data_IF_739675872070
#
_entry.id   IF_739675872070
#
_cell.length_a   1.000
_cell.length_b   1.000
_cell.length_c   1.000
_cell.angle_alpha   90.00
_cell.angle_beta   90.00
_cell.angle_gamma   90.00
#
_symmetry.space_group_name_H-M   'P 1'
#
loop_
_entity.id
_entity.type
_entity.pdbx_description
1 polymer ?
#
# COMPACT_ATOMS: atom_id res chain seq x y z
N UNK A 1 -4.14 28.26 -4.94
CA UNK A 1 -2.68 27.72 -5.60
C UNK A 1 -2.69 27.60 -6.91
N UNK A 2 -1.76 28.01 -7.49
CA UNK A 2 -1.46 28.19 -8.96
C UNK A 2 -1.11 26.86 -9.59
N UNK A 3 -1.58 26.65 -10.89
CA UNK A 3 -1.06 25.33 -11.65
C UNK A 3 0.04 24.71 -11.51
N UNK A 4 1.40 25.70 -11.71
CA UNK A 4 2.95 25.39 -11.26
C UNK A 4 2.80 24.27 -10.11
N UNK A 5 2.33 25.18 -9.00
CA UNK A 5 2.02 24.45 -7.34
C UNK A 5 1.72 23.18 -7.13
N UNK A 6 0.09 23.14 -8.02
CA UNK A 6 -0.55 21.48 -8.34
C UNK A 6 0.40 20.92 -8.82
N UNK A 7 0.87 21.02 -9.89
CA UNK A 7 2.06 20.40 -10.37
C UNK A 7 3.31 19.99 -9.69
N UNK A 8 3.64 20.94 -8.87
CA UNK A 8 4.72 20.42 -7.49
C UNK A 8 4.46 19.54 -6.82
N UNK A 9 2.93 19.81 -6.57
CA UNK A 9 2.42 19.03 -5.37
C UNK A 9 2.50 17.88 -5.73
N UNK A 10 1.85 17.84 -6.76
CA UNK A 10 1.60 16.16 -7.73
C UNK A 10 2.84 15.33 -7.68
N UNK A 11 3.89 15.89 -8.25
CA UNK A 11 5.12 14.92 -8.11
C UNK A 11 5.86 14.75 -7.18
N UNK A 12 5.71 15.29 -6.09
CA UNK A 12 6.23 15.35 -4.56
C UNK A 12 5.51 13.87 -4.24
N UNK A 13 3.86 14.45 -4.55
CA UNK A 13 3.17 13.09 -4.32
C UNK A 13 3.39 11.77 -4.95
N UNK A 14 4.01 11.53 -6.01
CA UNK A 14 3.88 10.87 -6.49
C UNK A 14 5.94 10.03 -6.11
N UNK A 15 6.63 10.73 -5.55
CA UNK A 15 7.79 10.48 -5.13
C UNK A 15 8.19 9.80 -3.72
N UNK A 16 7.01 10.59 -2.71
CA UNK A 16 6.79 9.93 -1.25
C UNK A 16 5.97 8.74 -1.46
N UNK A 17 5.31 8.81 -2.24
CA UNK A 17 4.21 7.35 -2.43
C UNK A 17 5.39 6.04 -2.29
N UNK A 18 6.24 6.53 -3.60
CA UNK A 18 7.13 5.90 -3.90
C UNK A 18 8.08 4.87 -2.92
N UNK A 19 8.53 5.93 -2.23
CA UNK A 19 8.95 5.64 -0.50
C UNK A 19 8.81 5.49 0.07
N UNK A 20 7.01 5.34 0.41
CA UNK A 20 6.12 4.97 1.35
C UNK A 20 6.00 3.50 1.34
N UNK A 21 5.75 3.33 -0.22
CA UNK A 21 5.53 1.70 -0.65
C UNK A 21 6.51 1.07 -0.32
N UNK A 22 7.99 1.58 -0.67
CA UNK A 22 8.90 0.67 -0.41
C UNK A 22 9.42 0.43 0.95
N UNK A 23 8.90 1.05 2.11
CA UNK A 23 8.74 1.38 3.02
C UNK A 23 7.64 0.09 3.85
N UNK A 24 6.76 0.37 3.42
CA UNK A 24 5.12 -0.85 3.32
C UNK A 24 5.80 -2.22 2.60
N UNK A 25 6.23 -1.96 1.69
CA UNK A 25 7.24 -3.99 1.67
C UNK A 25 8.04 -4.26 2.60
N UNK A 26 8.79 -3.25 2.82
CA UNK A 26 9.70 -3.89 4.42
C UNK A 26 8.87 -4.68 5.25
N UNK A 27 8.23 -3.28 5.46
CA UNK A 27 7.51 -3.82 7.05
C UNK A 27 6.69 -4.72 6.94
N UNK A 28 5.78 -4.83 5.76
CA UNK A 28 5.29 -6.64 5.33
C UNK A 28 5.98 -7.55 5.35
N UNK A 29 7.46 -7.67 4.94
CA UNK A 29 8.21 -8.73 5.41
C UNK A 29 8.61 -9.04 6.59
N UNK A 30 8.71 -8.09 7.35
CA UNK A 30 8.90 -7.45 8.91
C UNK A 30 8.07 -8.43 9.43
N UNK A 31 6.76 -8.19 9.00
CA UNK A 31 5.83 -8.39 10.01
C UNK A 31 5.44 -9.70 9.69
N UNK A 32 6.07 -10.48 7.98
CA UNK A 32 5.93 -11.88 7.94
C UNK A 32 6.80 -12.65 8.90
N UNK A 33 8.22 -11.94 8.87
CA UNK A 33 9.22 -12.87 9.64
C UNK A 33 8.72 -12.95 11.39
N UNK A 34 8.45 -11.89 12.04
CA UNK A 34 8.09 -11.45 13.39
C UNK A 34 6.73 -12.88 13.51
N UNK A 35 5.55 -12.84 12.72
CA UNK A 35 5.00 -13.94 12.29
C UNK A 35 5.29 -15.24 12.46
N UNK A 36 6.56 -15.40 11.98
CA UNK A 36 7.09 -17.06 12.20
C UNK A 36 7.87 -17.06 13.43
N UNK A 37 8.21 -16.50 13.75
CA UNK A 37 8.52 -16.25 15.25
C UNK A 37 8.38 -16.09 16.60
N UNK A 38 6.99 -15.54 16.31
CA UNK A 38 5.53 -15.74 17.19
C UNK A 38 6.45 -14.56 18.27
N UNK A 39 6.69 -13.88 17.43
CA UNK A 39 7.27 -12.39 18.21
C UNK A 39 5.65 -11.57 18.32
N UNK A 40 5.15 -10.99 18.92
CA UNK A 40 3.98 -10.72 19.32
C UNK A 40 4.14 -8.90 19.37
N UNK A 41 5.06 -8.72 20.23
CA UNK A 41 5.92 -7.50 20.45
C UNK A 41 6.15 -6.88 18.92
N UNK A 42 6.78 -7.45 18.05
CA UNK A 42 7.03 -6.72 16.56
C UNK A 42 5.98 -6.98 16.26
N UNK A 43 5.11 -8.14 16.35
CA UNK A 43 3.90 -8.01 15.58
C UNK A 43 3.15 -6.67 15.03
N UNK A 44 3.16 -6.64 16.78
CA UNK A 44 2.10 -5.33 17.24
C UNK A 44 2.99 -4.27 16.40
N UNK A 45 3.89 -3.73 16.91
CA UNK A 45 4.80 -2.62 16.67
C UNK A 45 4.69 -2.77 14.43
N UNK A 46 4.79 -3.72 14.06
CA UNK A 46 4.79 -3.47 12.44
C UNK A 46 3.51 -3.39 12.10
N UNK A 47 2.38 -3.92 12.62
CA UNK A 47 0.86 -3.71 12.42
C UNK A 47 0.73 -2.50 12.46
N UNK A 48 0.94 -0.95 13.34
CA UNK A 48 1.03 -0.06 13.62
C UNK A 48 1.58 0.53 12.42
N UNK A 49 3.19 0.16 12.49
CA UNK A 49 3.51 1.01 11.18
C UNK A 49 2.81 0.78 9.64
N UNK A 50 2.28 -0.35 9.41
CA UNK A 50 1.71 -0.61 8.35
C UNK A 50 0.38 0.39 8.21
N UNK A 51 -0.19 0.61 9.58
CA UNK A 51 -1.10 1.25 9.51
C UNK A 51 -1.37 2.71 9.36
N UNK A 52 -0.26 3.56 10.19
CA UNK A 52 0.32 4.77 9.19
C UNK A 52 0.19 4.85 7.84
N UNK A 53 1.31 4.06 7.47
CA UNK A 53 2.31 4.11 5.93
C UNK A 53 0.77 3.82 5.21
N UNK A 54 -0.61 3.25 5.48
CA UNK A 54 -1.36 2.76 4.51
C UNK A 54 -2.35 4.26 4.55
N UNK A 55 -2.49 4.71 6.00
CA UNK A 55 -3.07 5.86 5.98
C UNK A 55 -2.55 7.20 5.18
N UNK A 56 -1.22 7.34 5.76
CA UNK A 56 -0.47 8.44 4.88
C UNK A 56 -0.40 7.78 3.01
N UNK A 57 -0.43 6.93 2.60
CA UNK A 57 -0.94 6.70 1.06
C UNK A 57 -2.09 6.91 0.79
N UNK A 58 -3.23 6.56 1.17
CA UNK A 58 -4.41 6.79 0.97
C UNK A 58 -4.81 8.48 1.15
N UNK A 59 -4.05 8.80 1.97
CA UNK A 59 -4.62 10.68 2.08
C UNK A 59 -4.01 11.21 1.03
N UNK A 60 -2.91 10.84 0.24
CA UNK A 60 -2.13 11.12 -0.92
C UNK A 60 -2.80 10.95 -2.39
N UNK A 61 -3.28 9.60 -2.36
CA UNK A 61 -4.01 9.18 -3.36
C UNK A 61 -5.13 10.13 -3.13
N UNK A 62 -6.06 10.68 -2.47
CA UNK A 62 -7.19 11.08 -2.63
C UNK A 62 -6.66 12.92 -2.84
N UNK A 63 -5.74 13.15 -2.73
CA UNK A 63 -4.75 14.53 -2.83
C UNK A 63 -4.61 14.52 -4.73
N UNK A 64 -4.10 13.77 -4.69
CA UNK A 64 -4.10 13.75 -5.90
C UNK A 64 -4.83 13.13 -7.14
N UNK A 65 -5.96 12.57 -6.82
CA UNK A 65 -7.15 12.83 -7.53
C UNK A 65 -7.78 13.94 -7.20
N UNK A 66 -7.69 14.77 -6.39
CA UNK A 66 -8.30 16.33 -6.37
C UNK A 66 -7.14 16.87 -7.45
N UNK A 67 -5.98 16.93 -7.45
CA UNK A 67 -5.38 17.62 -8.21
C UNK A 67 -5.03 17.52 -9.77
N UNK A 68 -5.34 16.20 -9.75
CA UNK A 68 -5.75 15.86 -11.10
C UNK A 68 -7.13 16.22 -11.67
N UNK A 69 -8.34 16.05 -11.03
CA UNK A 69 -9.65 16.64 -11.17
C UNK A 69 -9.02 18.44 -11.96
N UNK A 70 -8.30 19.14 -10.70
CA UNK A 70 -8.41 20.32 -11.28
C UNK A 70 -7.63 21.06 -12.00
N UNK A 71 -6.45 20.15 -12.24
CA UNK A 71 -5.42 20.28 -13.22
C UNK A 71 -6.02 20.26 -14.91
N UNK A 72 -7.02 19.20 -14.81
CA UNK A 72 -7.72 18.50 -15.91
C UNK A 72 -9.05 19.97 -16.17
N UNK A 73 -9.60 20.63 -15.10
CA UNK A 73 -10.79 21.28 -15.15
C UNK A 73 -11.01 21.77 -16.89
N UNK A 74 -10.18 22.09 -17.19
CA UNK A 74 -10.19 22.85 -18.77
C UNK A 74 -10.27 21.71 -19.78
N UNK A 75 -9.72 20.76 -19.74
CA UNK A 75 -10.27 19.65 -20.52
C UNK A 75 -11.45 19.02 -20.84
N UNK A 76 -12.41 19.53 -21.45
CA UNK A 76 -13.66 18.54 -21.57
C UNK A 76 -13.61 17.55 -22.42
N UNK A 77 -14.34 16.39 -21.79
CA UNK A 77 -14.34 15.31 -22.36
C UNK A 77 -13.34 14.41 -21.93
N UNK A 78 -12.20 14.66 -21.38
CA UNK A 78 -11.38 13.68 -20.87
C UNK A 78 -11.24 13.25 -19.57
N UNK A 79 -11.85 11.90 -19.22
CA UNK A 79 -11.60 11.11 -17.83
C UNK A 79 -10.69 11.50 -17.19
N UNK A 80 -10.98 12.46 -15.69
CA UNK A 80 -9.73 12.52 -14.97
C UNK A 80 -8.81 11.45 -14.28
N UNK A 81 -7.66 11.32 -14.68
CA UNK A 81 -6.83 10.09 -14.59
C UNK A 81 -4.89 11.09 -14.43
N UNK A 82 -4.35 10.29 -14.32
CA UNK A 82 -2.32 10.53 -14.29
C UNK A 82 -2.10 10.53 -15.54
N UNK A 83 -2.82 9.61 -16.36
CA UNK A 83 -2.24 9.26 -17.65
C UNK A 83 -2.65 10.54 -18.79
N UNK A 84 -4.06 11.08 -18.13
CA UNK A 84 -4.35 11.98 -19.35
C UNK A 84 -3.99 13.65 -18.71
N UNK A 85 -2.98 13.50 -17.48
CA UNK A 85 -2.50 14.37 -16.78
C UNK A 85 -1.32 14.84 -17.54
N UNK A 86 -0.07 13.59 -17.47
CA UNK A 86 1.20 13.38 -17.97
C UNK A 86 1.40 13.85 -19.54
N UNK A 87 0.20 13.09 -20.54
CA UNK A 87 -0.29 13.90 -21.74
C UNK A 87 -0.40 15.04 -21.78
N UNK A 88 -0.23 16.31 -20.91
CA UNK A 88 -0.34 17.47 -21.55
C UNK A 88 1.58 17.94 -20.86
N UNK A 89 2.49 17.26 -20.49
CA UNK A 89 3.94 17.21 -20.16
C UNK A 89 4.33 16.96 -21.72
N UNK A 90 5.31 17.99 -22.41
CA UNK A 90 6.55 17.64 -22.83
C UNK A 90 7.00 16.22 -23.00
N UNK A 91 7.47 15.65 -24.10
CA UNK A 91 7.91 14.47 -24.31
C UNK A 91 8.99 13.65 -22.74
N UNK A 92 10.12 14.12 -22.98
CA UNK A 92 10.91 14.09 -21.66
C UNK A 92 10.09 13.52 -20.20
N UNK A 93 9.41 14.52 -19.80
CA UNK A 93 8.65 14.82 -18.51
C UNK A 93 7.99 13.74 -18.83
N UNK A 94 6.71 13.78 -19.81
CA UNK A 94 6.02 12.46 -19.63
C UNK A 94 6.40 11.17 -19.56
N UNK A 95 7.43 10.79 -20.76
CA UNK A 95 8.39 9.30 -20.03
C UNK A 95 8.40 9.06 -19.12
N UNK A 96 8.98 10.04 -18.31
CA UNK A 96 9.80 10.21 -16.56
C UNK A 96 8.37 9.61 -15.55
N UNK A 97 7.31 10.99 -15.76
CA UNK A 97 6.22 10.35 -14.51
C UNK A 97 5.68 9.15 -15.04
N UNK A 98 5.25 9.03 -16.50
CA UNK A 98 4.76 7.67 -16.82
C UNK A 98 5.37 6.02 -15.88
N UNK A 99 6.59 6.20 -16.48
CA UNK A 99 8.05 5.19 -15.66
C UNK A 99 7.63 5.39 -14.30
N UNK A 100 7.42 6.55 -13.36
CA UNK A 100 7.26 6.34 -12.16
C UNK A 100 5.85 5.85 -11.54
N UNK A 101 4.88 6.18 -12.90
CA UNK A 101 3.82 5.69 -12.46
C UNK A 101 3.63 4.34 -12.09
N UNK A 102 4.24 3.85 -13.23
CA UNK A 102 4.34 2.00 -13.48
C UNK A 102 5.08 1.63 -12.55
N UNK A 103 6.02 2.03 -11.83
CA UNK A 103 6.95 1.66 -10.89
C UNK A 103 5.96 1.82 -9.07
N UNK A 104 5.19 2.66 -9.81
CA UNK A 104 4.32 3.23 -7.96
C UNK A 104 3.24 1.95 -8.12
N UNK A 105 2.18 1.60 -9.40
CA UNK A 105 1.19 0.51 -9.27
C UNK A 105 2.06 -1.05 -9.40
N UNK A 106 3.04 -0.98 -9.76
CA UNK A 106 4.11 -2.62 -9.59
C UNK A 106 3.96 -2.99 -7.89
N UNK A 107 4.62 -1.96 -7.00
CA UNK A 107 4.94 -1.88 -6.00
C UNK A 107 3.53 -1.95 -5.19
N UNK A 108 2.23 -1.07 -5.72
CA UNK A 108 1.26 -1.07 -4.68
C UNK A 108 0.72 -2.56 -5.24
N UNK A 109 0.66 -3.51 -6.33
CA UNK A 109 0.55 -4.82 -6.47
C UNK A 109 1.27 -5.73 -5.28
N UNK A 110 2.49 -5.57 -5.36
CA UNK A 110 3.17 -6.23 -4.57
C UNK A 110 3.10 -6.12 -3.10
N UNK A 111 2.53 -4.72 -2.69
CA UNK A 111 2.75 -4.70 -1.00
C UNK A 111 1.22 -5.40 -0.90
N UNK A 112 0.05 -5.52 -1.81
CA UNK A 112 -1.10 -6.17 -1.91
C UNK A 112 -1.12 -7.45 -1.39
N UNK A 113 -0.17 -8.43 -2.31
CA UNK A 113 0.06 -9.78 -2.07
C UNK A 113 0.85 -10.01 -0.89
N UNK A 114 1.59 -9.60 -0.67
CA UNK A 114 2.55 -9.56 0.76
C UNK A 114 1.41 -8.99 1.77
N UNK A 115 0.75 -8.39 1.85
CA UNK A 115 -0.30 -8.11 3.06
C UNK A 115 -1.24 -9.57 2.69
N UNK A 116 -1.61 -10.20 1.68
CA UNK A 116 -2.82 -11.10 1.76
C UNK A 116 -1.66 -12.35 2.26
N UNK A 117 -1.01 -12.37 1.74
CA UNK A 117 0.23 -13.87 2.80
C UNK A 117 -0.12 -13.59 3.87
N UNK A 118 0.22 -12.35 4.70
CA UNK A 118 0.89 -12.19 5.84
C UNK A 118 -0.53 -12.89 6.86
N UNK A 119 -1.89 -12.18 6.04
CA UNK A 119 -3.47 -12.03 6.50
C UNK A 119 -3.38 -13.55 6.83
N UNK A 120 -3.29 -14.52 5.86
CA UNK A 120 -3.18 -15.80 5.65
C UNK A 120 -2.69 -16.54 6.59
N UNK A 121 -1.48 -15.86 6.65
CA UNK A 121 -0.64 -16.44 8.05
C UNK A 121 -1.25 -16.27 9.52
N UNK A 122 -1.83 -15.57 9.80
CA UNK A 122 -1.84 -14.72 11.11
C UNK A 122 -3.31 -15.66 11.19
N UNK A 123 -3.82 -15.59 10.51
CA UNK A 123 -4.90 -16.51 10.68
C UNK A 123 -4.84 -18.38 10.93
N UNK A 124 -4.19 -18.75 9.97
CA UNK A 124 -3.68 -20.08 10.43
C UNK A 124 -2.78 -20.11 11.62
N UNK A 125 -1.82 -19.10 12.15
CA UNK A 125 -1.52 -19.27 13.44
C UNK A 125 -2.81 -19.13 14.39
N UNK A 126 -3.37 -18.56 14.37
CA UNK A 126 -4.48 -18.21 15.62
C UNK A 126 -5.68 -19.52 15.42
N UNK A 127 -6.03 -19.64 14.14
CA UNK A 127 -6.35 -21.49 14.36
C UNK A 127 -5.69 -22.56 14.51
N UNK A 128 -4.55 -22.35 14.81
CA UNK A 128 -3.50 -23.55 15.56
C UNK A 128 -3.56 -23.06 16.81
N UNK A 129 -3.21 -21.83 17.40
CA UNK A 129 -3.58 -21.25 18.55
C UNK A 129 -4.66 -21.82 19.70
N UNK A 130 -6.04 -21.37 18.30
CA UNK A 130 -7.61 -22.00 18.83
C UNK A 130 -7.35 -23.59 19.26
N UNK A 131 -7.17 -24.11 18.70
CA UNK A 131 -6.93 -25.99 18.81
C UNK A 131 -6.39 -26.20 19.90
N UNK A 132 -5.11 -25.91 20.00
CA UNK A 132 -3.79 -25.96 20.95
C UNK A 132 -4.81 -25.34 22.40
N UNK A 133 -5.34 -24.67 22.47
CA UNK A 133 -5.61 -24.17 24.06
C UNK A 133 -7.42 -24.62 24.25
N UNK A 134 -7.82 -25.30 22.90
CA UNK A 134 -9.05 -25.57 23.27
C UNK A 134 -9.98 -26.61 22.63
N UNK A 135 -8.81 -27.23 22.18
CA UNK A 135 -9.19 -28.59 21.49
C UNK A 135 -8.14 -29.67 21.46
N UNK A 136 -7.95 -30.72 22.15
CA UNK A 136 -8.07 -32.11 22.12
C UNK A 136 -9.07 -32.21 23.73
N UNK A 137 -10.05 -32.12 22.96
CA UNK A 137 -11.21 -33.11 24.20
C UNK A 137 -11.64 -34.05 23.67
N UNK A 138 -12.05 -35.06 24.18
CA UNK A 138 -12.92 -36.35 23.79
C UNK A 138 -11.36 -37.04 22.90
N UNK A 139 -10.83 -37.86 23.41
CA UNK A 139 -10.46 -39.35 22.67
C UNK A 139 -10.20 -40.20 23.81
N UNK A 140 -10.23 -40.37 25.00
CA UNK A 140 -9.60 -41.68 25.96
C UNK A 140 -10.75 -42.75 26.54
N UNK A 141 -12.02 -42.84 26.04
CA UNK A 141 -12.82 -43.52 26.60
C UNK A 141 -11.89 -45.38 26.20
N UNK A 142 -11.80 -45.70 27.06
CA UNK A 142 -10.94 -47.47 27.23
C UNK A 142 -12.39 -48.35 27.70
N UNK A 143 -12.30 -49.29 27.49
CA UNK A 143 -13.32 -50.46 27.06
C UNK A 143 -14.06 -50.49 28.51
#
# INVERSE_FOLDING_TARGET
>A
MTAKAQWRQLLQDIHSDLDDYRQLQLALEQQFSAALGHDAAALSCYADRIGQLVTQLQQRRLRREQLARQLLAGNVGRKPSLMALFALLPEPARQRCQQQWQALQALAADCKQLNERNGQLLLNQHECYQRVLFGESDTYAAP
#
